data_IF_280858218694
#
_entry.id   IF_280858218694
#
_cell.length_a   1.000
_cell.length_b   1.000
_cell.length_c   1.000
_cell.angle_alpha   90.00
_cell.angle_beta   90.00
_cell.angle_gamma   90.00
#
_symmetry.space_group_name_H-M   'P 1'
#
loop_
_entity.id
_entity.type
_entity.pdbx_description
1 polymer ?
#
# COMPACT_ATOMS: atom_id res chain seq x y z
N UNK A 1 -23.55 -0.79 -19.34
CA UNK A 1 -22.07 -0.91 -18.68
C UNK A 1 -22.10 -1.99 -17.71
N UNK A 2 -20.78 -2.74 -17.60
CA UNK A 2 -20.85 -3.82 -16.78
C UNK A 2 -19.92 -3.34 -15.86
N UNK A 3 -20.91 -4.22 -14.37
CA UNK A 3 -19.82 -3.86 -13.08
C UNK A 3 -19.52 -5.00 -13.21
N UNK A 4 -18.10 -5.14 -12.20
CA UNK A 4 -17.00 -6.29 -11.24
C UNK A 4 -17.43 -6.08 -10.04
N UNK A 5 -17.61 -6.74 -8.86
CA UNK A 5 -17.75 -6.58 -7.32
C UNK A 5 -16.08 -6.79 -7.32
N UNK A 6 -15.48 -6.11 -6.65
CA UNK A 6 -14.14 -6.43 -6.11
C UNK A 6 -13.81 -6.20 -4.56
N UNK A 7 -12.61 -6.30 -4.38
CA UNK A 7 -12.58 -5.84 -2.84
C UNK A 7 -11.12 -5.00 -3.23
N UNK A 8 -10.46 -3.43 -2.72
CA UNK A 8 -10.27 -2.64 -2.85
C UNK A 8 -9.04 -2.99 -1.74
N UNK A 9 -7.94 -3.15 -1.84
CA UNK A 9 -6.80 -3.11 -1.04
C UNK A 9 -5.84 -1.98 -0.95
N UNK A 10 -6.04 -0.96 -0.07
CA UNK A 10 -5.66 0.10 0.51
C UNK A 10 -3.84 -0.40 1.61
N UNK A 11 -3.01 0.22 0.80
CA UNK A 11 -2.31 -0.06 1.56
C UNK A 11 -1.19 1.45 2.10
N UNK A 12 -0.98 1.80 3.30
CA UNK A 12 -0.37 3.06 3.41
C UNK A 12 1.42 2.63 4.19
N UNK A 13 1.82 3.08 3.04
CA UNK A 13 3.51 2.48 3.09
C UNK A 13 4.42 3.61 3.37
N UNK A 14 5.32 3.25 4.46
CA UNK A 14 5.83 4.46 4.89
C UNK A 14 7.56 4.96 4.10
N UNK A 15 7.61 5.39 3.76
CA UNK A 15 8.81 5.95 2.79
C UNK A 15 9.29 7.30 3.17
N UNK A 16 10.74 7.25 2.72
CA UNK A 16 11.74 8.21 3.31
C UNK A 16 11.12 9.37 2.75
N UNK A 17 11.31 10.81 3.53
CA UNK A 17 11.41 12.12 3.30
C UNK A 17 11.70 12.42 2.11
N UNK A 18 12.63 12.16 1.33
CA UNK A 18 13.55 11.88 0.20
C UNK A 18 12.20 11.45 -1.14
N UNK A 19 11.72 10.67 -0.44
CA UNK A 19 11.23 9.70 -1.52
C UNK A 19 10.00 10.57 -1.80
N UNK A 20 9.09 11.04 -0.80
CA UNK A 20 8.07 11.83 -0.89
C UNK A 20 7.82 12.63 -1.33
N UNK A 21 9.34 13.76 -1.63
CA UNK A 21 10.03 14.82 -2.10
C UNK A 21 9.50 14.50 -3.61
N UNK A 22 10.47 13.52 -3.81
CA UNK A 22 10.63 13.32 -5.34
C UNK A 22 9.52 13.00 -6.21
N UNK A 23 8.13 11.96 -5.30
CA UNK A 23 7.22 11.75 -5.99
C UNK A 23 6.46 12.81 -6.14
N UNK A 24 6.36 14.13 -5.22
CA UNK A 24 5.57 15.34 -5.45
C UNK A 24 6.84 16.02 -6.85
N UNK A 25 7.65 15.88 -6.50
CA UNK A 25 8.61 16.42 -7.93
C UNK A 25 8.40 15.80 -9.23
N UNK A 26 7.38 14.77 -9.66
CA UNK A 26 7.27 13.73 -10.78
C UNK A 26 8.30 12.56 -10.84
N UNK A 27 8.86 12.23 -10.31
CA UNK A 27 9.67 11.39 -10.22
C UNK A 27 9.27 9.92 -9.88
N UNK A 28 8.69 9.05 -10.63
CA UNK A 28 7.67 8.36 -10.35
C UNK A 28 8.85 6.84 -10.05
N UNK A 29 10.32 7.03 -10.32
CA UNK A 29 11.10 5.70 -10.40
C UNK A 29 11.72 5.78 -8.71
N UNK A 30 11.30 7.25 -8.16
CA UNK A 30 11.81 6.60 -6.68
C UNK A 30 11.36 5.89 -5.79
N UNK A 31 9.88 5.42 -6.28
CA UNK A 31 9.49 4.02 -5.03
C UNK A 31 10.30 2.85 -5.55
N UNK A 32 10.51 2.38 -6.67
CA UNK A 32 11.69 1.25 -6.92
C UNK A 32 13.32 1.17 -6.12
N UNK A 33 13.73 2.43 -5.82
CA UNK A 33 14.29 2.77 -5.01
C UNK A 33 14.00 2.69 -3.61
N UNK A 34 13.23 3.21 -3.18
CA UNK A 34 12.68 3.14 -1.92
C UNK A 34 12.55 1.54 -1.70
N UNK A 35 12.96 1.09 -0.06
CA UNK A 35 13.33 -0.34 -0.26
C UNK A 35 11.85 -0.65 0.21
N UNK A 36 10.68 -0.03 1.21
CA UNK A 36 9.78 -1.02 1.66
C UNK A 36 9.10 -0.92 0.56
N UNK A 37 8.50 0.42 -0.37
CA UNK A 37 7.80 1.06 -1.46
C UNK A 37 8.09 -0.37 -2.75
N UNK A 38 9.34 -0.61 -3.10
CA UNK A 38 10.07 -1.45 -4.09
C UNK A 38 9.59 -2.57 -3.51
N UNK A 39 9.61 -3.26 -1.92
CA UNK A 39 9.07 -4.43 -1.87
C UNK A 39 7.54 -4.60 -1.82
N UNK A 40 7.07 -3.80 -1.13
CA UNK A 40 4.84 -3.90 -1.94
C UNK A 40 5.08 -3.85 -3.08
N UNK A 41 5.45 -2.78 -3.50
CA UNK A 41 5.17 -3.10 -5.41
C UNK A 41 5.50 -4.34 -5.91
N UNK A 42 6.23 -5.08 -5.59
CA UNK A 42 7.20 -6.18 -5.87
C UNK A 42 5.85 -7.66 -5.42
N UNK A 43 5.56 -7.54 -4.06
CA UNK A 43 4.17 -8.32 -4.01
C UNK A 43 2.67 -8.13 -4.31
N UNK A 44 2.80 -6.57 -5.13
CA UNK A 44 1.44 -6.30 -5.73
C UNK A 44 1.62 -7.11 -7.19
N UNK A 45 2.70 -7.21 -7.26
CA UNK A 45 3.14 -7.23 -9.25
C UNK A 45 3.42 -8.69 -9.12
N UNK A 46 3.55 -9.66 -8.18
CA UNK A 46 3.32 -11.04 -8.59
C UNK A 46 2.31 -12.23 -8.95
N UNK A 47 2.92 -12.42 -9.26
CA UNK A 47 1.84 -13.97 -9.83
C UNK A 47 0.99 -13.92 -8.41
N UNK A 48 -0.33 -12.96 -8.34
CA UNK A 48 -1.75 -13.44 -7.75
C UNK A 48 -2.29 -12.69 -8.13
N UNK A 49 -3.71 -12.67 -7.07
CA UNK A 49 -4.92 -11.75 -7.74
C UNK A 49 -4.79 -10.31 -7.73
N UNK A 50 -3.91 -9.52 -7.16
CA UNK A 50 -3.73 -8.03 -6.75
C UNK A 50 -3.42 -7.45 -7.96
N UNK A 51 -4.48 -6.40 -8.43
CA UNK A 51 -4.09 -5.88 -9.50
C UNK A 51 -4.73 -6.76 -10.87
N UNK A 52 -5.57 -7.25 -10.95
CA UNK A 52 -5.72 -8.64 -11.96
C UNK A 52 -6.87 -7.56 -12.42
N UNK A 53 -6.56 -7.07 -13.92
CA UNK A 53 -7.71 -6.70 -14.72
C UNK A 53 -7.59 -6.96 -16.17
N UNK A 54 -7.43 -8.63 -15.90
CA UNK A 54 -7.50 -9.68 -17.54
C UNK A 54 -6.47 -9.01 -17.62
N UNK A 55 -6.49 -8.22 -19.01
CA UNK A 55 -4.86 -7.59 -19.97
C UNK A 55 -3.95 -7.18 -19.13
N UNK A 56 -4.11 -6.82 -17.90
CA UNK A 56 -3.01 -5.53 -16.88
C UNK A 56 -3.38 -6.43 -15.62
N UNK A 57 -1.72 -6.82 -15.39
CA UNK A 57 -1.52 -7.07 -14.14
C UNK A 57 -0.58 -6.52 -13.43
N UNK A 58 -0.96 -6.67 -12.12
CA UNK A 58 -0.45 -5.72 -10.66
C UNK A 58 -0.59 -3.70 -11.04
N UNK A 59 -1.69 -3.93 -11.82
CA UNK A 59 -2.53 -2.56 -11.24
C UNK A 59 -2.71 -1.81 -10.00
N UNK A 60 -2.01 -0.52 -9.90
CA UNK A 60 -2.11 0.02 -8.46
C UNK A 60 -2.34 1.04 -8.92
N UNK A 61 -2.67 2.20 -8.24
CA UNK A 61 -2.80 3.54 -7.78
C UNK A 61 -1.72 4.01 -6.68
N UNK A 62 -1.25 5.10 -6.82
CA UNK A 62 -0.11 5.63 -5.93
C UNK A 62 -0.34 6.97 -5.83
N UNK A 63 -0.34 7.72 -4.19
CA UNK A 63 -0.57 8.95 -3.93
C UNK A 63 -0.03 8.70 -2.91
N UNK A 64 0.83 10.25 -3.10
CA UNK A 64 1.52 10.75 -1.82
C UNK A 64 0.98 11.46 -0.72
N UNK A 65 1.02 11.56 0.58
CA UNK A 65 1.18 11.31 1.84
C UNK A 65 1.78 11.73 2.97
N UNK A 66 0.55 11.78 3.80
CA UNK A 66 1.61 11.92 5.54
C UNK A 66 0.37 11.09 6.37
N UNK A 67 1.08 10.31 6.97
CA UNK A 67 0.15 9.63 8.02
C UNK A 67 0.42 10.08 9.49
N UNK A 68 -0.33 10.41 10.41
CA UNK A 68 -0.56 11.35 11.87
C UNK A 68 -0.68 10.10 12.77
N UNK A 69 0.28 10.31 14.05
CA UNK A 69 -0.04 9.21 14.67
C UNK A 69 0.65 9.58 16.20
N UNK A 70 0.27 8.69 17.11
CA UNK A 70 1.00 8.69 18.69
C UNK A 70 1.60 8.01 18.92
N UNK A 71 2.79 7.16 19.34
CA UNK A 71 3.07 5.78 19.48
C UNK A 71 2.47 5.76 21.15
N UNK A 72 2.22 4.44 21.73
CA UNK A 72 1.66 4.29 23.07
C UNK A 72 3.28 3.87 23.91
N UNK A 73 2.87 3.68 25.02
CA UNK A 73 4.05 3.10 26.09
C UNK A 73 4.37 1.64 25.82
N UNK A 74 3.85 1.04 25.48
CA UNK A 74 3.74 -0.40 24.88
C UNK A 74 4.29 -0.70 23.24
N UNK A 75 4.44 0.49 22.41
CA UNK A 75 4.66 0.41 21.19
C UNK A 75 6.08 0.24 20.76
N UNK A 76 6.65 -0.21 20.14
CA UNK A 76 7.78 -0.29 19.68
C UNK A 76 8.30 0.18 18.04
N UNK A 77 7.75 1.07 17.74
CA UNK A 77 7.70 1.86 16.55
C UNK A 77 9.27 2.02 15.74
N UNK A 78 9.24 1.77 14.55
CA UNK A 78 9.96 2.20 13.81
C UNK A 78 10.34 3.52 13.52
N UNK A 79 9.32 4.35 13.53
CA UNK A 79 9.46 5.81 13.76
C UNK A 79 8.69 6.48 14.86
N UNK A 80 8.74 7.82 15.20
CA UNK A 80 8.51 8.50 16.74
C UNK A 80 8.79 7.93 18.16
N UNK A 81 8.35 8.62 18.74
CA UNK A 81 8.87 8.86 20.83
C UNK A 81 7.33 8.10 21.00
N UNK A 82 7.38 7.50 22.23
CA UNK A 82 6.26 6.90 22.80
C UNK A 82 5.59 8.42 23.24
N UNK A 83 4.15 8.84 23.32
CA UNK A 83 3.50 9.53 23.65
C UNK A 83 3.93 11.26 22.96
N UNK A 84 4.60 11.04 22.16
CA UNK A 84 4.75 12.19 20.95
C UNK A 84 3.91 11.92 19.71
N UNK A 85 3.91 13.25 19.45
CA UNK A 85 2.87 13.23 17.87
C UNK A 85 4.03 13.01 16.85
N UNK A 86 4.03 12.08 16.10
CA UNK A 86 4.83 12.24 15.08
C UNK A 86 4.20 12.24 13.27
N UNK A 87 4.86 12.51 12.29
CA UNK A 87 4.44 12.40 11.42
C UNK A 87 5.31 11.74 10.13
N UNK A 88 4.59 10.46 9.64
CA UNK A 88 5.65 9.71 8.58
C UNK A 88 5.64 10.11 7.49
N UNK A 89 6.19 10.47 6.43
CA UNK A 89 6.18 10.52 4.67
C UNK A 89 5.34 9.11 4.04
N UNK A 90 4.26 9.13 3.85
CA UNK A 90 4.06 7.68 2.93
C UNK A 90 3.56 7.63 1.82
N UNK A 91 3.41 6.43 0.91
CA UNK A 91 2.74 6.50 -0.02
C UNK A 91 1.48 5.35 -0.23
N UNK A 92 0.62 6.05 -0.49
CA UNK A 92 -0.63 4.82 -0.55
C UNK A 92 -0.70 4.34 -1.50
N UNK A 93 -0.93 2.80 -1.48
CA UNK A 93 -0.95 2.00 -2.43
C UNK A 93 -2.45 1.66 -2.37
N UNK A 94 -3.40 1.70 -3.85
CA UNK A 94 -4.30 0.73 -3.66
C UNK A 94 -4.43 0.32 -5.04
N UNK A 95 -4.77 -1.22 -4.39
CA UNK A 95 -5.41 -1.99 -5.78
C UNK A 95 -6.18 -2.86 -5.08
N UNK A 96 -6.49 -3.80 -6.35
CA UNK A 96 -7.94 -4.34 -6.59
C UNK A 96 -7.86 -5.74 -6.49
N UNK A 97 -8.57 -6.37 -6.18
CA UNK A 97 -8.82 -8.02 -6.73
C UNK A 97 -10.59 -8.30 -6.71
N UNK A 98 -10.66 -9.57 -7.65
CA UNK A 98 -11.94 -10.07 -7.80
C UNK A 98 -12.50 -10.37 -6.48
N UNK A 99 -14.27 -9.99 -6.04
CA UNK A 99 -14.60 -9.98 -4.68
C UNK A 99 -14.84 -11.61 -4.55
N UNK A 100 -14.61 -12.50 -5.27
CA UNK A 100 -14.38 -13.86 -5.35
C UNK A 100 -12.92 -14.82 -5.47
N UNK A 101 -11.80 -13.44 -5.49
CA UNK A 101 -10.35 -14.25 -5.22
C UNK A 101 -10.25 -14.82 -3.84
N UNK A 102 -9.05 -15.67 -3.45
CA UNK A 102 -8.61 -15.79 -2.54
C UNK A 102 -7.12 -15.14 -2.56
N UNK A 103 -7.37 -14.30 -1.25
CA UNK A 103 -5.83 -12.95 -1.55
C UNK A 103 -5.72 -13.33 0.10
N UNK A 104 -5.48 -14.24 0.42
CA UNK A 104 -5.09 -14.35 1.85
C UNK A 104 -3.21 -14.71 1.99
N UNK A 105 -3.03 -15.26 1.05
CA UNK A 105 -1.57 -15.60 0.99
C UNK A 105 -1.14 -13.72 0.20
N UNK A 106 -1.28 -13.24 -0.69
CA UNK A 106 -1.09 -12.12 -0.68
C UNK A 106 -1.13 -10.75 0.09
N UNK A 107 -2.30 -10.87 1.05
CA UNK A 107 -2.19 -9.97 2.19
C UNK A 107 -1.12 -10.30 3.24
N UNK A 108 -1.35 -11.54 3.64
CA UNK A 108 0.23 -12.41 4.52
C UNK A 108 1.43 -11.79 4.19
N UNK A 109 1.49 -12.23 2.34
CA UNK A 109 3.18 -11.39 2.27
C UNK A 109 3.03 -9.82 2.08
N UNK A 110 1.77 -9.31 2.24
CA UNK A 110 1.88 -7.68 2.39
C UNK A 110 2.38 -7.44 3.66
N UNK A 111 1.86 -7.97 4.58
CA UNK A 111 1.94 -7.81 6.48
C UNK A 111 3.66 -8.02 6.56
N UNK A 112 4.07 -9.15 6.06
CA UNK A 112 5.29 -9.64 6.10
C UNK A 112 6.21 -8.34 5.55
N UNK A 113 6.18 -7.62 4.23
CA UNK A 113 7.00 -6.96 4.03
C UNK A 113 7.10 -5.36 4.61
N UNK A 114 5.79 -4.99 5.69
CA UNK A 114 5.33 -3.79 5.75
C UNK A 114 6.59 -3.62 7.16
N UNK A 115 7.21 -2.10 7.06
CA UNK A 115 7.96 -2.47 8.90
C UNK A 115 7.34 -1.99 9.44
N UNK A 116 6.19 -1.39 9.71
CA UNK A 116 5.65 -1.14 11.07
C UNK A 116 5.10 -2.72 11.58
N UNK A 117 5.34 -2.40 12.62
CA UNK A 117 4.51 -3.21 13.93
C UNK A 117 3.38 -3.47 13.59
N UNK A 118 2.55 -2.54 13.12
CA UNK A 118 0.92 -2.70 12.79
C UNK A 118 0.62 -1.54 11.46
N UNK A 119 0.65 -2.65 10.39
CA UNK A 119 0.59 -2.09 9.22
C UNK A 119 -1.12 -1.69 9.10
N UNK A 120 -1.26 -0.55 8.42
CA UNK A 120 -2.53 0.10 7.99
C UNK A 120 -2.97 -0.24 6.23
N UNK A 121 -3.36 -1.30 6.54
CA UNK A 121 -4.17 -2.20 5.26
C UNK A 121 -5.43 -2.15 5.25
N UNK A 122 -5.90 -1.63 4.55
CA UNK A 122 -7.36 -1.25 4.14
C UNK A 122 -8.23 -2.46 3.53
N UNK A 123 -9.53 -3.18 3.93
CA UNK A 123 -10.23 -3.56 2.60
C UNK A 123 -11.34 -3.10 2.27
N UNK A 124 -11.62 -2.65 1.23
CA UNK A 124 -13.38 -2.09 0.83
C UNK A 124 -13.97 -2.87 0.17
N UNK A 125 -14.79 -3.25 0.10
CA UNK A 125 -16.12 -3.92 -0.89
C UNK A 125 -15.71 -2.68 -2.01
N UNK A 126 -15.93 -2.99 -3.48
CA UNK A 126 -16.48 -1.86 -4.32
C UNK A 126 -16.83 -2.59 -5.72
N UNK A 127 -17.71 -1.66 -6.56
CA UNK A 127 -18.34 -1.95 -7.84
C UNK A 127 -17.24 -0.98 -8.68
N UNK A 128 -16.30 -1.91 -9.69
CA UNK A 128 -15.59 -1.57 -10.74
C UNK A 128 -16.42 -1.16 -12.21
N UNK A 129 -16.30 -0.69 -12.99
CA UNK A 129 -16.85 -0.53 -14.15
C UNK A 129 -16.33 -1.08 -15.12
N UNK A 130 -16.13 -1.77 -15.91
CA UNK A 130 -15.66 -2.86 -16.64
C UNK A 130 -16.50 -2.39 -18.43
N UNK A 131 -15.32 -3.08 -19.60
CA UNK A 131 -15.96 -2.87 -20.78
C UNK A 131 -16.70 -4.46 -21.07
#
# INVERSE_FOLDING_TARGET
MKRRRAIAVKIHCPIAAETLAALIAGDQATLERDATAAAILAVIRAENPLGDFDLYKGVCEIAPGWESFQPGAAARPTLGTSGERSLSPTAILTTYADAGADISESLAALMDVHPWEVPVIELSEVDLLVR
#
